data_IF_637957402990
#
_entry.id   IF_637957402990
#
_cell.length_a   1.000
_cell.length_b   1.000
_cell.length_c   1.000
_cell.angle_alpha   90.00
_cell.angle_beta   90.00
_cell.angle_gamma   90.00
#
_symmetry.space_group_name_H-M   'P 1'
#
loop_
_entity.id
_entity.type
_entity.pdbx_description
1 polymer ?
#
# COMPACT_ATOMS: atom_id res chain seq x y z
N UNK A 1 -7.54 25.89 0.39
CA UNK A 1 -7.82 24.53 0.04
C UNK A 1 -6.76 23.20 0.04
N UNK A 2 -6.20 23.36 1.28
CA UNK A 2 -5.40 22.80 2.07
C UNK A 2 -6.10 21.44 2.85
N UNK A 3 -6.99 21.29 3.12
CA UNK A 3 -7.87 20.07 3.60
C UNK A 3 -8.49 19.14 2.94
N UNK A 4 -8.60 19.47 1.71
CA UNK A 4 -9.77 18.49 1.07
C UNK A 4 -8.54 17.63 0.11
N UNK A 5 -7.59 18.19 -0.27
CA UNK A 5 -6.38 17.88 -0.82
C UNK A 5 -5.30 16.70 0.07
N UNK A 6 -5.66 17.07 1.49
CA UNK A 6 -4.78 16.35 2.22
C UNK A 6 -5.66 15.02 2.42
N UNK A 7 -7.15 15.30 2.26
CA UNK A 7 -7.97 14.00 2.53
C UNK A 7 -8.04 13.04 1.35
N UNK A 8 -7.87 13.90 0.36
CA UNK A 8 -7.59 13.15 -0.97
C UNK A 8 -6.70 12.09 -1.18
N UNK A 9 -5.24 12.81 -0.43
CA UNK A 9 -4.37 12.02 -0.35
C UNK A 9 -3.93 10.50 0.38
N UNK A 10 -4.56 11.15 1.47
CA UNK A 10 -5.00 10.05 2.58
C UNK A 10 -5.93 9.16 2.25
N UNK A 11 -6.57 9.28 1.53
CA UNK A 11 -7.70 8.02 0.87
C UNK A 11 -7.00 7.70 -0.37
N UNK A 12 -6.43 8.06 -0.94
CA UNK A 12 -5.36 7.47 -2.04
C UNK A 12 -4.54 6.35 -1.80
N UNK A 13 -3.71 6.87 -0.59
CA UNK A 13 -2.52 6.06 0.45
C UNK A 13 -3.20 4.84 1.18
N UNK A 14 -4.58 5.46 1.86
CA UNK A 14 -5.62 4.28 2.44
C UNK A 14 -6.24 3.02 1.43
N UNK A 15 -6.82 3.18 0.55
CA UNK A 15 -7.16 2.70 -0.64
C UNK A 15 -5.99 2.18 -1.31
N UNK A 16 -4.82 2.82 -1.40
CA UNK A 16 -3.61 1.53 -1.82
C UNK A 16 -3.23 0.27 -1.25
N UNK A 17 -2.81 0.96 0.70
CA UNK A 17 -2.58 -0.09 1.54
C UNK A 17 -3.66 -1.30 1.35
N UNK A 18 -5.12 -1.05 1.38
CA UNK A 18 -6.18 -2.11 1.62
C UNK A 18 -6.05 -2.93 0.18
N UNK A 19 -6.04 -2.39 -0.73
CA UNK A 19 -6.05 -3.39 -2.41
C UNK A 19 -5.07 -4.02 -2.16
N UNK A 20 -3.71 -3.16 -1.64
CA UNK A 20 -2.20 -4.12 -1.96
C UNK A 20 -2.54 -5.18 -0.58
N UNK A 21 -3.11 -5.41 0.20
CA UNK A 21 -3.04 -6.25 1.78
C UNK A 21 -4.34 -7.31 1.42
N UNK A 22 -5.24 -6.91 0.81
CA UNK A 22 -6.64 -7.76 0.30
C UNK A 22 -6.12 -8.73 -1.05
N UNK A 23 -5.06 -7.76 -1.68
CA UNK A 23 -4.71 -9.08 -3.26
C UNK A 23 -3.37 -10.20 -2.35
N UNK A 24 -2.64 -9.43 -1.61
CA UNK A 24 -1.67 -10.15 -0.94
C UNK A 24 -1.87 -11.44 -0.03
N UNK A 25 -2.43 -11.08 0.88
CA UNK A 25 -2.99 -11.71 1.72
C UNK A 25 -3.37 -13.00 1.20
N UNK A 26 -4.58 -13.15 0.19
CA UNK A 26 -5.02 -14.21 -0.35
C UNK A 26 -4.25 -15.01 -1.02
N UNK A 27 -3.72 -14.42 -1.91
CA UNK A 27 -2.42 -14.99 -2.92
C UNK A 27 -1.48 -15.84 -1.69
N UNK A 28 -1.01 -15.00 -0.99
CA UNK A 28 0.08 -15.71 -0.31
C UNK A 28 -0.38 -17.05 0.63
N UNK A 29 -1.83 -16.50 1.47
CA UNK A 29 -2.53 -18.22 2.01
C UNK A 29 -3.11 -18.91 0.74
N UNK A 30 -3.34 -18.49 0.16
CA UNK A 30 -4.19 -19.89 -1.11
C UNK A 30 -3.13 -20.61 -2.34
N UNK A 31 -2.39 -19.72 -2.77
CA UNK A 31 -1.61 -20.07 -3.75
C UNK A 31 -0.02 -20.26 -3.45
N UNK A 32 0.83 -19.88 -2.20
CA UNK A 32 1.65 -20.38 -2.07
C UNK A 32 1.74 -21.35 -0.41
N UNK A 33 0.73 -21.69 0.14
CA UNK A 33 0.77 -22.41 1.15
C UNK A 33 0.98 -21.35 2.34
N UNK A 34 1.35 -20.21 2.31
CA UNK A 34 1.62 -20.01 3.95
C UNK A 34 0.41 -20.18 4.70
N UNK A 35 1.07 -20.11 6.10
CA UNK A 35 -0.24 -19.98 7.04
C UNK A 35 -1.04 -18.79 7.21
N UNK A 36 -2.12 -18.81 7.59
CA UNK A 36 -2.67 -17.70 7.46
C UNK A 36 -2.20 -16.55 8.29
N UNK A 37 -1.62 -16.60 9.07
CA UNK A 37 -0.78 -15.54 9.94
C UNK A 37 0.20 -14.84 9.41
N UNK A 38 1.32 -15.63 8.78
CA UNK A 38 2.29 -15.30 7.77
C UNK A 38 1.66 -15.12 6.41
N UNK A 39 0.20 -14.91 5.75
CA UNK A 39 -0.04 -14.51 5.02
C UNK A 39 -0.34 -12.87 5.24
N UNK A 40 -1.06 -12.62 5.91
CA UNK A 40 -1.66 -11.65 6.74
C UNK A 40 -0.60 -10.62 6.59
N UNK A 41 0.55 -11.15 7.80
CA UNK A 41 2.07 -10.56 8.01
C UNK A 41 2.47 -9.79 6.65
N UNK A 42 2.53 -10.99 5.37
CA UNK A 42 3.27 -10.26 4.23
C UNK A 42 2.34 -9.69 3.75
N UNK A 43 1.10 -9.69 3.78
CA UNK A 43 0.10 -8.37 2.62
C UNK A 43 0.30 -7.57 3.51
N UNK A 44 0.41 -7.27 5.01
CA UNK A 44 0.86 -6.13 6.06
C UNK A 44 1.90 -5.07 5.36
N UNK A 45 3.22 -6.12 5.72
CA UNK A 45 4.01 -5.47 4.42
C UNK A 45 4.43 -4.99 3.05
N UNK A 46 4.01 -5.92 2.55
CA UNK A 46 3.67 -5.35 1.15
C UNK A 46 2.85 -4.15 1.08
N UNK A 47 2.02 -3.84 1.89
CA UNK A 47 0.95 -2.79 1.93
C UNK A 47 2.47 -1.56 2.78
N UNK A 48 2.53 -1.75 3.66
CA UNK A 48 3.48 -0.38 3.68
C UNK A 48 5.01 -0.53 2.78
N UNK A 49 5.51 -1.66 2.14
CA UNK A 49 5.98 -1.00 1.05
C UNK A 49 5.58 -0.26 -0.49
N UNK A 50 4.28 -0.80 -0.52
CA UNK A 50 3.32 0.11 -1.25
C UNK A 50 3.90 1.34 -1.35
N UNK A 51 3.02 1.81 -0.26
CA UNK A 51 3.03 3.44 0.55
C UNK A 51 4.21 3.96 0.18
N UNK A 52 5.36 3.12 0.93
CA UNK A 52 6.41 3.74 0.59
C UNK A 52 6.97 3.96 -0.56
N UNK A 53 6.76 3.51 -1.69
CA UNK A 53 7.32 3.29 -3.38
C UNK A 53 6.45 4.46 -3.86
N UNK A 54 5.16 4.65 -3.42
CA UNK A 54 4.22 5.77 -3.59
C UNK A 54 5.08 7.12 -3.32
N UNK A 55 5.14 7.04 -2.22
CA UNK A 55 5.84 8.43 -1.61
C UNK A 55 7.23 8.67 -2.21
N UNK A 56 8.15 7.76 -2.70
CA UNK A 56 9.63 7.98 -3.19
C UNK A 56 8.83 8.21 -4.53
N UNK A 57 8.08 8.06 -5.47
CA UNK A 57 7.63 8.21 -6.99
C UNK A 57 7.27 9.61 -6.84
N UNK A 58 6.26 10.11 -5.70
CA UNK A 58 5.83 11.95 -5.52
C UNK A 58 6.87 12.48 -4.85
N UNK A 59 8.19 11.97 -4.26
CA UNK A 59 9.20 13.12 -4.45
C UNK A 59 9.72 13.35 -5.58
N UNK A 60 10.31 12.26 -6.45
CA UNK A 60 11.18 11.84 -7.44
C UNK A 60 10.19 12.52 -8.82
N UNK A 61 9.10 12.67 -8.66
CA UNK A 61 8.47 13.66 -9.38
C UNK A 61 8.49 15.59 -9.18
N UNK A 62 8.06 15.60 -7.56
CA UNK A 62 8.27 16.86 -7.55
C UNK A 62 10.07 17.70 -7.50
N UNK A 63 10.98 16.67 -7.90
CA UNK A 63 12.17 17.96 -8.32
C UNK A 63 12.60 17.78 -9.72
N UNK A 64 11.42 18.38 -10.47
CA UNK A 64 11.60 18.20 -11.81
C UNK A 64 11.09 19.70 -11.94
N UNK A 65 10.68 20.36 -11.34
CA UNK A 65 10.18 21.80 -11.19
C UNK A 65 11.08 22.46 -10.62
#
# INVERSE_FOLDING_TARGET
MTDADASADLGSTTGALVVTFLLVTPVAGTLLDFNWTQAVLLGGFAGVTAVISAWLTARRGAGTE
#
